data_IF_491350810231
#
_entry.id   IF_491350810231
#
_cell.length_a   1.000
_cell.length_b   1.000
_cell.length_c   1.000
_cell.angle_alpha   90.00
_cell.angle_beta   90.00
_cell.angle_gamma   90.00
#
_symmetry.space_group_name_H-M   'P 1'
#
loop_
_entity.id
_entity.type
_entity.pdbx_description
1 polymer ?
#
# COMPACT_ATOMS: atom_id res chain seq x y z
N UNK A 1 30.21 4.69 18.29
CA UNK A 1 29.54 5.58 16.81
C UNK A 1 28.67 4.23 16.53
N UNK A 2 29.52 3.76 15.89
CA UNK A 2 29.30 2.89 14.14
C UNK A 2 28.87 2.04 14.69
N UNK A 3 28.35 1.58 15.85
CA UNK A 3 27.16 0.27 16.17
C UNK A 3 25.90 0.63 16.10
N UNK A 4 26.23 2.23 16.16
CA UNK A 4 24.08 2.82 16.50
C UNK A 4 24.17 2.77 14.91
N UNK A 5 25.02 3.24 13.85
CA UNK A 5 24.41 3.46 12.34
C UNK A 5 24.17 2.15 11.68
N UNK A 6 25.05 0.98 12.03
CA UNK A 6 24.87 -0.25 11.71
C UNK A 6 23.25 -0.73 11.73
N UNK A 7 23.31 -0.40 13.38
CA UNK A 7 21.66 -0.94 13.63
C UNK A 7 20.63 -0.32 12.85
N UNK A 8 21.01 1.67 12.66
CA UNK A 8 19.45 2.05 12.05
C UNK A 8 19.80 1.67 10.58
N UNK A 9 21.58 1.34 10.15
CA UNK A 9 20.83 0.51 8.43
C UNK A 9 20.14 -0.86 8.25
N UNK A 10 20.18 -1.61 9.05
CA UNK A 10 20.17 -2.79 9.16
C UNK A 10 18.49 -2.97 9.48
N UNK A 11 18.02 -2.31 10.49
CA UNK A 11 15.81 -2.19 10.94
C UNK A 11 15.68 -0.64 10.18
N UNK A 12 16.30 0.43 9.42
CA UNK A 12 16.31 1.02 8.48
C UNK A 12 15.75 1.00 7.24
N UNK A 13 16.61 0.45 6.59
CA UNK A 13 15.97 0.22 5.24
C UNK A 13 15.01 -0.90 5.29
N UNK A 14 14.95 -2.62 6.11
CA UNK A 14 13.76 -2.95 6.34
C UNK A 14 12.04 -2.24 6.56
N UNK A 15 12.74 -1.26 7.21
CA UNK A 15 11.56 -0.67 7.84
C UNK A 15 10.26 0.51 6.29
N UNK A 16 11.73 1.75 6.03
CA UNK A 16 11.80 2.27 4.78
C UNK A 16 10.47 1.57 3.53
N UNK A 17 11.73 0.02 3.61
CA UNK A 17 10.81 -0.78 2.70
C UNK A 17 8.84 -1.52 2.99
N UNK A 18 9.32 -1.74 4.07
CA UNK A 18 7.89 -1.94 4.29
C UNK A 18 6.69 -0.88 4.44
N UNK A 19 6.89 0.32 4.96
CA UNK A 19 6.41 1.71 4.66
C UNK A 19 5.87 1.58 3.09
N UNK A 20 6.93 1.47 2.62
CA UNK A 20 6.87 2.01 0.60
C UNK A 20 5.89 0.92 0.95
N UNK A 21 5.66 -0.42 0.82
CA UNK A 21 4.67 -1.37 0.42
C UNK A 21 3.27 -1.39 1.06
N UNK A 22 3.41 -1.18 2.10
CA UNK A 22 2.21 -0.54 2.94
C UNK A 22 1.21 0.60 2.06
N UNK A 23 1.97 2.02 1.89
CA UNK A 23 1.48 2.70 1.26
C UNK A 23 1.24 2.79 -0.33
N UNK A 24 1.95 1.71 -0.73
CA UNK A 24 1.49 1.13 -2.40
C UNK A 24 0.45 0.41 -1.95
N UNK A 25 0.08 -0.71 -1.06
CA UNK A 25 -0.82 -1.87 -0.74
C UNK A 25 -1.95 -1.39 -0.62
N UNK A 26 -1.93 -0.34 0.11
CA UNK A 26 -3.70 0.88 0.26
C UNK A 26 -4.39 1.62 -0.72
N UNK A 27 -2.95 1.89 -1.68
CA UNK A 27 -3.72 2.95 -2.98
C UNK A 27 -4.27 1.71 -3.93
N UNK A 28 -3.73 0.26 -3.97
CA UNK A 28 -4.51 -1.11 -4.60
C UNK A 28 -5.02 -1.26 -4.25
N UNK A 29 -5.87 -0.96 -2.57
CA UNK A 29 -7.27 -1.71 -2.25
C UNK A 29 -8.35 -0.81 -2.57
N UNK A 30 -7.43 0.51 -2.78
CA UNK A 30 -8.82 1.91 -2.79
C UNK A 30 -9.15 1.84 -4.54
N UNK A 31 -8.20 1.36 -5.22
CA UNK A 31 -8.55 1.54 -6.22
C UNK A 31 -9.56 0.12 -6.30
N UNK A 32 -9.76 -0.86 -5.88
CA UNK A 32 -9.99 -1.70 -6.01
C UNK A 32 -11.24 -1.78 -5.72
N UNK A 33 -11.71 -1.08 -4.82
CA UNK A 33 -13.60 -0.66 -4.01
C UNK A 33 -13.43 0.19 -5.14
N UNK A 34 -13.21 1.08 -5.15
CA UNK A 34 -13.91 2.21 -7.14
C UNK A 34 -13.82 1.22 -7.62
N UNK A 35 -13.66 0.44 -8.48
CA UNK A 35 -13.56 -0.94 -9.77
C UNK A 35 -15.01 -1.80 -9.26
N UNK A 36 -15.04 -2.21 -8.27
CA UNK A 36 -16.31 -2.89 -7.50
C UNK A 36 -17.25 -2.23 -7.88
N UNK A 37 -17.13 -0.59 -7.05
CA UNK A 37 -18.56 0.06 -6.95
C UNK A 37 -18.46 0.67 -8.37
N UNK A 38 -17.95 1.00 -9.08
CA UNK A 38 -17.85 1.05 -10.74
C UNK A 38 -18.93 -0.10 -11.68
N UNK A 39 -18.32 -1.46 -10.97
CA UNK A 39 -18.79 -2.66 -11.97
C UNK A 39 -20.58 -2.65 -11.19
N UNK A 40 -21.02 -2.28 -9.90
CA UNK A 40 -22.61 -2.78 -9.35
C UNK A 40 -23.09 -1.35 -9.58
N UNK A 41 -22.92 -0.12 -10.27
CA UNK A 41 -23.35 0.86 -10.72
C UNK A 41 -23.87 0.81 -12.00
N UNK A 42 -22.44 -0.12 -13.17
CA UNK A 42 -22.76 -0.23 -14.36
C UNK A 42 -24.02 -1.34 -14.41
N UNK A 43 -24.06 -2.81 -13.64
CA UNK A 43 -24.69 -3.96 -13.80
C UNK A 43 -26.25 -2.77 -13.66
N UNK A 44 -26.39 -1.73 -12.05
CA UNK A 44 -27.67 -1.04 -11.98
C UNK A 44 -28.13 -0.49 -12.97
N UNK A 45 -27.02 -0.03 -14.25
CA UNK A 45 -28.22 0.75 -14.91
C UNK A 45 -28.18 -0.03 -16.41
N UNK A 46 -28.22 -1.24 -16.19
CA UNK A 46 -28.50 -1.64 -17.40
C UNK A 46 -29.98 -2.51 -17.18
N UNK A 47 -30.33 -2.80 -15.46
CA UNK A 47 -30.88 -3.79 -15.27
C UNK A 47 -32.51 -2.96 -15.39
#
# INVERSE_FOLDING_TARGET
>A
MEGLFEAAANVGFPMVVSIYLLTRIEGKMENLTVSINKLSSALEKVS
#
